data_IF_838788030312
#
_entry.id   IF_838788030312
#
_cell.length_a   1.000
_cell.length_b   1.000
_cell.length_c   1.000
_cell.angle_alpha   90.00
_cell.angle_beta   90.00
_cell.angle_gamma   90.00
#
_symmetry.space_group_name_H-M   'P 1'
#
loop_
_entity.id
_entity.type
_entity.pdbx_description
1 polymer ?
#
# COMPACT_ATOMS: atom_id res chain seq x y z
N UNK A 1 -21.83 64.13 -10.28
CA UNK A 1 -23.43 63.74 -9.60
C UNK A 1 -23.61 62.31 -9.94
N UNK A 2 -24.40 61.32 -9.29
CA UNK A 2 -23.84 60.52 -7.87
C UNK A 2 -23.10 59.39 -8.82
N UNK A 3 -22.41 58.67 -7.75
CA UNK A 3 -22.12 58.24 -6.79
C UNK A 3 -23.38 57.23 -6.41
N UNK A 4 -22.90 55.68 -6.46
CA UNK A 4 -23.34 54.45 -5.85
C UNK A 4 -22.12 53.54 -6.27
N UNK A 5 -20.97 52.93 -5.70
CA UNK A 5 -21.23 53.08 -4.32
C UNK A 5 -21.57 51.78 -4.14
N UNK A 6 -20.87 50.32 -3.24
CA UNK A 6 -21.26 49.39 -3.05
C UNK A 6 -22.16 48.27 -4.19
N UNK A 7 -21.40 46.66 -3.56
CA UNK A 7 -20.91 46.40 -2.34
C UNK A 7 -19.97 44.69 -2.54
N UNK A 8 -18.98 44.37 -2.34
CA UNK A 8 -18.57 42.86 -1.82
C UNK A 8 -18.67 41.61 -2.61
N UNK A 9 -17.53 41.04 -2.97
CA UNK A 9 -16.84 39.72 -2.64
C UNK A 9 -17.52 38.81 -2.28
N UNK A 10 -17.33 37.47 -3.36
CA UNK A 10 -17.29 36.64 -2.79
C UNK A 10 -16.49 35.43 -3.31
N UNK A 11 -15.59 35.17 -2.68
CA UNK A 11 -14.28 34.36 -2.70
C UNK A 11 -15.03 32.82 -2.22
N UNK A 12 -15.19 31.64 -3.31
CA UNK A 12 -15.12 30.33 -2.97
C UNK A 12 -14.49 29.22 -3.81
N UNK A 13 -13.02 29.58 -3.64
CA UNK A 13 -12.15 28.86 -4.30
C UNK A 13 -12.39 27.07 -3.17
N UNK A 14 -13.69 26.57 -3.84
CA UNK A 14 -13.56 25.09 -3.55
C UNK A 14 -12.82 25.05 -3.75
N UNK A 15 -11.98 23.90 -2.90
CA UNK A 15 -10.93 22.79 -3.00
C UNK A 15 -11.89 21.57 -3.38
N UNK A 16 -11.24 21.09 -4.46
CA UNK A 16 -11.66 19.57 -5.23
C UNK A 16 -10.72 18.53 -4.08
N UNK A 17 -11.69 18.66 -3.31
CA UNK A 17 -11.50 17.29 -2.39
C UNK A 17 -11.79 16.37 -3.60
N UNK A 18 -11.51 15.25 -4.28
CA UNK A 18 -11.44 14.29 -4.84
C UNK A 18 -12.42 13.36 -3.72
N UNK A 19 -13.18 13.29 -3.41
CA UNK A 19 -13.69 12.51 -2.30
C UNK A 19 -14.42 11.47 -3.81
N UNK A 20 -13.23 10.46 -3.99
CA UNK A 20 -13.43 9.36 -4.68
C UNK A 20 -14.38 8.26 -4.04
N UNK A 21 -15.96 8.42 -4.28
CA UNK A 21 -16.69 7.77 -3.95
C UNK A 21 -16.94 6.64 -4.98
N UNK A 22 -16.56 4.89 -4.51
CA UNK A 22 -16.60 3.38 -5.43
C UNK A 22 -17.51 4.17 -6.43
N UNK A 23 -16.87 3.99 -7.25
CA UNK A 23 -17.62 4.12 -9.25
C UNK A 23 -19.14 3.06 -8.59
N UNK A 24 -20.12 3.04 -9.27
CA UNK A 24 -20.96 2.26 -8.88
C UNK A 24 -21.56 1.03 -9.35
N UNK A 25 -20.88 0.81 -10.01
CA UNK A 25 -20.07 -0.38 -10.83
C UNK A 25 -19.68 -1.28 -10.05
N UNK A 26 -18.48 -0.90 -9.11
CA UNK A 26 -17.95 -2.06 -8.66
C UNK A 26 -18.83 -2.49 -7.57
N UNK A 27 -20.00 -1.96 -6.95
CA UNK A 27 -20.97 -2.54 -6.47
C UNK A 27 -22.06 -3.32 -6.77
N UNK A 28 -22.06 -3.59 -8.10
CA UNK A 28 -22.99 -4.55 -9.00
C UNK A 28 -22.48 -5.69 -9.34
N UNK A 29 -21.03 -5.90 -9.33
CA UNK A 29 -20.08 -7.03 -9.65
C UNK A 29 -20.71 -8.45 -9.18
N UNK A 30 -20.64 -9.75 -9.59
CA UNK A 30 -20.98 -10.54 -9.10
C UNK A 30 -19.72 -10.94 -8.29
N UNK A 31 -19.21 -11.92 -7.45
CA UNK A 31 -18.53 -12.73 -6.57
C UNK A 31 -17.38 -13.08 -6.94
N UNK A 32 -17.85 -13.46 -8.11
CA UNK A 32 -16.93 -14.39 -9.54
C UNK A 32 -16.09 -13.08 -9.76
N UNK A 33 -16.38 -12.00 -10.38
CA UNK A 33 -15.97 -11.35 -11.47
C UNK A 33 -14.97 -10.28 -10.01
N UNK A 34 -15.29 -9.96 -9.08
CA UNK A 34 -14.53 -9.56 -7.79
C UNK A 34 -13.03 -10.48 -7.80
N UNK A 35 -13.52 -11.94 -7.62
CA UNK A 35 -12.26 -12.46 -7.57
C UNK A 35 -11.48 -12.95 -8.53
N UNK A 36 -11.64 -12.63 -9.89
CA UNK A 36 -11.27 -12.42 -10.78
C UNK A 36 -10.18 -11.33 -11.47
N UNK A 37 -11.10 -10.25 -10.91
CA UNK A 37 -10.36 -8.72 -11.10
C UNK A 37 -8.78 -8.94 -10.57
N UNK A 38 -9.45 -9.56 -8.83
CA UNK A 38 -7.81 -9.35 -8.13
C UNK A 38 -6.73 -10.40 -8.50
N UNK A 39 -6.99 -11.35 -9.42
CA UNK A 39 -6.67 -12.78 -10.06
C UNK A 39 -5.95 -11.59 -11.36
N UNK A 40 -6.46 -10.92 -11.90
CA UNK A 40 -6.05 -10.48 -13.19
C UNK A 40 -5.21 -8.89 -12.44
N UNK A 41 -5.16 -8.39 -11.23
CA UNK A 41 -4.24 -7.55 -10.57
C UNK A 41 -3.21 -7.89 -10.13
N UNK A 42 -3.31 -9.03 -9.53
CA UNK A 42 -2.14 -10.02 -8.80
C UNK A 42 -0.76 -10.83 -10.03
N UNK A 43 -1.71 -10.59 -11.11
CA UNK A 43 -0.92 -10.97 -12.53
C UNK A 43 0.15 -9.18 -12.63
N UNK A 44 -1.11 -8.60 -13.34
CA UNK A 44 -0.31 -7.12 -13.59
C UNK A 44 0.67 -6.77 -12.60
N UNK A 45 0.71 -6.65 -11.47
CA UNK A 45 2.06 -6.71 -10.17
C UNK A 45 3.37 -7.59 -10.85
N UNK A 46 3.15 -9.13 -10.80
CA UNK A 46 4.06 -10.08 -11.34
C UNK A 46 4.44 -9.48 -12.86
N UNK A 47 4.20 -8.88 -13.35
CA UNK A 47 4.94 -8.38 -14.58
C UNK A 47 5.11 -6.99 -14.65
N UNK A 48 5.29 -6.43 -13.75
CA UNK A 48 5.54 -5.15 -13.72
C UNK A 48 4.64 -3.52 -14.26
N UNK A 49 3.77 -4.18 -14.86
CA UNK A 49 2.35 -3.16 -15.05
C UNK A 49 1.86 -3.26 -13.83
N UNK A 50 1.84 -1.80 -12.82
CA UNK A 50 1.58 -1.37 -11.60
C UNK A 50 0.53 -0.18 -12.18
N UNK A 51 0.42 -0.01 -13.00
CA UNK A 51 -0.69 1.52 -13.58
C UNK A 51 -1.59 0.19 -13.78
N UNK A 52 -1.92 -0.55 -14.27
CA UNK A 52 -3.16 -1.92 -14.63
C UNK A 52 -3.42 -2.26 -13.03
N UNK A 53 -2.56 -3.05 -12.61
CA UNK A 53 -2.67 -3.16 -11.45
C UNK A 53 -3.40 -2.62 -10.57
N UNK A 54 -3.02 -0.68 -10.00
CA UNK A 54 -3.68 -0.22 -9.28
C UNK A 54 -4.84 0.53 -9.84
N UNK A 55 -5.09 0.27 -11.75
CA UNK A 55 -6.55 0.50 -11.88
C UNK A 55 -7.83 -0.58 -11.55
N UNK A 56 -7.07 -1.78 -12.12
CA UNK A 56 -7.71 -2.84 -11.45
C UNK A 56 -8.07 -2.90 -9.92
N UNK A 57 -7.51 -2.79 -8.74
CA UNK A 57 -7.39 -2.36 -7.96
C UNK A 57 -8.40 -0.96 -7.40
N UNK A 58 -8.64 -0.16 -7.77
CA UNK A 58 -8.75 1.16 -7.49
C UNK A 58 -10.61 1.37 -6.90
N UNK A 59 -11.27 0.45 -7.47
CA UNK A 59 -12.87 0.07 -6.87
C UNK A 59 -12.96 -0.21 -5.60
N UNK A 60 -11.56 -1.00 -5.50
CA UNK A 60 -11.71 -1.97 -3.82
C UNK A 60 -11.19 -1.25 -2.50
N UNK A 61 -9.99 -0.04 -3.17
CA UNK A 61 -9.38 0.88 -2.50
C UNK A 61 -9.79 2.11 -2.29
N UNK A 62 -9.77 2.67 -0.87
CA UNK A 62 -9.76 4.39 -0.36
C UNK A 62 -8.51 4.50 0.18
N UNK A 63 -8.26 5.58 0.26
CA UNK A 63 -7.66 6.51 1.81
C UNK A 63 -8.66 7.18 2.35
N UNK A 64 -8.68 6.48 3.65
CA UNK A 64 -8.82 7.02 4.80
C UNK A 64 -8.78 8.62 5.02
N UNK A 65 -9.35 9.16 6.59
CA UNK A 65 -8.79 10.59 6.68
C UNK A 65 -7.22 10.32 6.93
N UNK A 66 -6.60 9.56 7.65
CA UNK A 66 -5.12 9.38 8.22
C UNK A 66 -4.44 9.43 7.15
N UNK A 67 -5.10 9.02 5.33
CA UNK A 67 -4.23 8.70 4.67
C UNK A 67 -3.79 7.45 4.27
N UNK A 68 -4.17 6.62 5.31
CA UNK A 68 -4.08 4.82 5.07
C UNK A 68 -4.85 4.31 4.09
N UNK A 69 -4.08 3.68 3.64
CA UNK A 69 -4.86 2.83 2.42
C UNK A 69 -5.63 1.67 3.18
N UNK A 70 -6.72 1.46 2.75
CA UNK A 70 -8.04 0.76 3.31
C UNK A 70 -8.85 0.17 1.93
N UNK A 71 -9.57 -1.21 2.39
CA UNK A 71 -10.38 -1.63 1.71
C UNK A 71 -11.80 -1.15 1.73
N UNK A 72 -12.80 -1.38 1.13
CA UNK A 72 -14.19 -1.03 1.34
C UNK A 72 -14.78 -1.96 2.18
N UNK A 73 -15.66 -1.61 2.74
CA UNK A 73 -16.07 -3.33 3.63
C UNK A 73 -16.90 -4.02 2.48
N UNK A 74 -17.70 -3.34 1.64
CA UNK A 74 -18.69 -4.06 1.12
C UNK A 74 -17.87 -4.89 -0.58
N UNK A 75 -16.40 -4.73 -0.34
CA UNK A 75 -15.73 -4.72 -1.68
C UNK A 75 -15.33 -6.54 -1.73
N UNK A 76 -15.17 -6.95 -0.86
CA UNK A 76 -14.23 -8.44 -0.36
C UNK A 76 -15.10 -9.19 -0.10
N UNK A 77 -15.33 -10.38 -1.09
CA UNK A 77 -15.78 -12.14 -0.10
C UNK A 77 -14.64 -12.08 0.86
N UNK A 78 -14.59 -13.49 1.79
CA UNK A 78 -14.04 -13.99 2.45
C UNK A 78 -13.03 -14.24 2.09
N UNK A 79 -12.96 -15.18 0.79
CA UNK A 79 -12.64 -15.95 0.28
C UNK A 79 -11.46 -14.87 -0.47
N UNK A 80 -12.06 -14.38 -1.32
CA UNK A 80 -10.68 -12.94 -2.06
C UNK A 80 -10.09 -11.99 -1.31
N UNK A 81 -10.56 -12.03 -0.37
CA UNK A 81 -10.10 -10.98 0.63
C UNK A 81 -8.63 -11.14 0.85
N UNK A 82 -8.31 -12.40 1.39
CA UNK A 82 -6.71 -12.64 1.24
C UNK A 82 -5.57 -12.65 -0.13
N UNK A 83 -6.32 -12.84 -0.92
CA UNK A 83 -5.57 -12.61 -2.06
C UNK A 83 -5.68 -11.23 -2.57
N UNK A 84 -6.47 -10.42 -2.13
CA UNK A 84 -6.36 -8.60 -2.31
C UNK A 84 -5.27 -8.44 -1.55
N UNK A 85 -4.99 -8.62 -0.06
CA UNK A 85 -4.16 -8.64 0.63
C UNK A 85 -2.66 -8.80 0.29
N UNK A 86 -2.81 -9.80 -0.41
CA UNK A 86 -1.42 -10.50 -0.87
C UNK A 86 -0.88 -9.39 -1.99
N UNK A 87 -1.85 -9.35 -2.67
CA UNK A 87 -2.04 -8.18 -4.30
C UNK A 87 -1.36 -6.83 -3.79
N UNK A 88 -2.24 -6.30 -2.59
CA UNK A 88 -1.86 -4.89 -2.42
C UNK A 88 -0.49 -5.22 -1.81
N UNK A 89 -0.47 -6.05 -0.93
CA UNK A 89 1.59 -5.42 -0.26
C UNK A 89 2.49 -5.74 -1.03
N UNK A 90 2.55 -7.00 -1.85
CA UNK A 90 3.28 -6.93 -3.66
C UNK A 90 3.40 -5.99 -4.00
N UNK A 91 2.32 -5.29 -4.41
CA UNK A 91 2.27 -3.89 -5.48
C UNK A 91 2.75 -2.84 -4.47
N UNK A 92 2.97 -2.94 -3.42
CA UNK A 92 3.16 -1.87 -2.18
C UNK A 92 4.84 -1.58 -2.74
N UNK A 93 5.10 -3.38 -2.19
CA UNK A 93 6.31 -3.40 -1.96
C UNK A 93 7.24 -3.35 -3.41
N UNK A 94 6.76 -3.52 -4.58
CA UNK A 94 7.35 -3.44 -5.66
C UNK A 94 7.65 -2.18 -6.18
N UNK A 95 6.40 -0.94 -5.46
CA UNK A 95 6.42 0.39 -6.30
C UNK A 95 7.28 1.08 -5.54
N UNK A 96 8.16 0.06 -4.32
CA UNK A 96 8.86 0.82 -3.04
C UNK A 96 8.34 1.60 -2.00
N UNK A 97 6.49 2.09 -1.99
CA UNK A 97 5.98 2.64 -1.33
C UNK A 97 6.21 2.56 0.43
N UNK A 98 7.26 2.08 1.08
CA UNK A 98 7.56 1.31 2.45
C UNK A 98 6.24 2.15 3.69
N UNK A 99 6.62 3.18 3.38
CA UNK A 99 5.32 3.84 4.83
C UNK A 99 4.03 3.77 4.52
N UNK A 100 3.41 4.00 2.89
CA UNK A 100 2.14 2.90 3.13
C UNK A 100 1.94 1.43 3.26
N UNK A 101 3.23 0.71 2.74
CA UNK A 101 3.42 -1.11 3.41
C UNK A 101 3.47 -0.97 4.82
N UNK A 102 4.31 -0.29 5.44
CA UNK A 102 4.14 -0.62 6.71
C UNK A 102 2.55 -0.26 7.43
N UNK A 103 2.22 1.00 7.45
CA UNK A 103 0.93 0.91 8.02
C UNK A 103 -0.36 -0.59 7.30
N UNK A 104 -0.37 -0.84 6.22
CA UNK A 104 -0.92 -1.68 5.27
C UNK A 104 -0.63 -2.60 6.01
N UNK A 105 0.40 -3.42 6.18
CA UNK A 105 0.80 -4.76 6.79
C UNK A 105 0.24 -5.15 8.56
N UNK A 106 0.35 -3.84 9.10
CA UNK A 106 -0.01 -3.33 10.42
C UNK A 106 -1.68 -4.16 10.85
N UNK A 107 -2.26 -3.61 9.41
CA UNK A 107 -3.73 -3.77 9.83
C UNK A 107 -4.27 -5.04 9.02
N UNK A 108 -3.33 -5.85 8.19
CA UNK A 108 -4.02 -6.80 7.38
C UNK A 108 -3.30 -8.25 7.52
N UNK A 109 -1.79 -7.69 7.81
CA UNK A 109 -1.07 -9.28 7.81
C UNK A 109 -1.36 -9.18 9.79
N UNK A 110 -1.02 -10.54 9.88
CA UNK A 110 -0.96 -11.45 11.12
C UNK A 110 0.07 -12.17 11.41
N UNK A 111 0.77 -12.16 12.82
CA UNK A 111 1.66 -13.17 13.52
C UNK A 111 3.26 -12.80 12.62
N UNK A 112 3.47 -14.24 12.04
CA UNK A 112 4.85 -13.96 11.07
C UNK A 112 5.10 -13.40 9.64
N UNK A 113 3.87 -13.43 9.04
CA UNK A 113 3.97 -12.70 7.77
C UNK A 113 4.12 -10.98 8.11
N UNK A 114 3.83 -10.37 9.16
CA UNK A 114 3.77 -9.18 9.65
C UNK A 114 5.18 -9.38 9.35
N UNK A 115 5.51 -9.96 10.85
CA UNK A 115 6.72 -9.89 10.99
C UNK A 115 7.90 -9.84 10.17
N UNK A 116 7.97 -10.59 9.10
CA UNK A 116 8.62 -11.07 7.61
C UNK A 116 8.97 -9.92 7.12
N UNK A 117 7.35 -9.40 6.71
CA UNK A 117 7.61 -7.73 6.22
C UNK A 117 7.95 -6.79 7.03
N UNK A 118 8.03 -6.65 7.83
CA UNK A 118 8.57 -5.47 8.47
C UNK A 118 9.88 -5.31 8.93
N UNK A 119 10.83 -6.50 8.95
CA UNK A 119 12.05 -7.03 8.67
C UNK A 119 12.61 -6.58 7.45
N UNK A 120 11.53 -6.94 5.87
CA UNK A 120 12.29 -7.11 4.79
C UNK A 120 11.95 -5.42 4.57
N UNK A 121 11.64 -4.73 5.03
CA UNK A 121 11.30 -3.23 4.71
C UNK A 121 12.46 -2.31 5.56
N UNK A 122 12.97 -2.94 6.45
CA UNK A 122 14.20 -2.44 6.95
C UNK A 122 15.40 -2.78 6.49
N UNK A 123 15.30 -4.15 5.90
CA UNK A 123 16.77 -4.41 4.80
C UNK A 123 17.09 -3.59 3.66
N UNK A 124 15.39 -3.19 3.04
CA UNK A 124 15.76 -2.84 1.75
C UNK A 124 15.99 -0.88 1.84
N UNK A 125 15.52 -0.58 3.28
CA UNK A 125 16.36 0.74 3.97
C UNK A 125 17.32 0.63 4.03
N UNK A 126 18.30 -0.07 3.75
CA UNK A 126 19.48 0.28 4.20
C UNK A 126 19.95 0.19 6.10
N UNK A 127 18.42 -0.19 6.61
CA UNK A 127 18.59 -0.01 8.46
C UNK A 127 18.94 -1.72 8.63
N UNK A 128 20.23 -1.68 8.87
CA UNK A 128 21.24 -3.19 8.88
C UNK A 128 21.44 -3.71 10.45
N UNK A 129 21.77 -2.94 11.05
CA UNK A 129 21.62 -3.13 12.67
C UNK A 129 19.64 -3.74 12.79
N UNK A 130 18.93 -2.63 12.65
CA UNK A 130 17.62 -2.68 13.00
C UNK A 130 16.78 -4.01 12.20
N UNK A 131 17.46 -4.22 10.88
CA UNK A 131 16.97 -5.59 10.18
C UNK A 131 17.59 -7.17 10.48
N UNK A 132 18.89 -6.84 11.54
CA UNK A 132 19.30 -7.56 12.18
C UNK A 132 18.62 -8.06 12.97
N UNK A 133 18.53 -7.13 14.05
CA UNK A 133 17.47 -7.18 15.45
C UNK A 133 16.28 -7.93 15.19
N UNK A 134 15.72 -7.69 14.00
CA UNK A 134 14.16 -7.97 13.24
C UNK A 134 14.21 -9.29 13.53
N UNK A 135 15.01 -9.84 12.35
CA UNK A 135 15.19 -11.32 12.36
C UNK A 135 15.22 -12.61 13.01
N UNK A 136 16.47 -11.88 13.94
CA UNK A 136 16.77 -12.37 15.39
C UNK A 136 15.20 -12.44 16.34
N UNK A 137 14.68 -11.48 16.42
CA UNK A 137 13.51 -11.83 16.91
C UNK A 137 12.64 -12.73 16.67
N UNK A 138 12.55 -12.86 15.06
CA UNK A 138 11.84 -13.95 14.53
C UNK A 138 12.11 -15.09 14.34
N UNK A 139 13.77 -15.57 14.65
CA UNK A 139 14.20 -16.47 14.90
C UNK A 139 15.03 -17.01 14.03
N UNK A 140 14.91 -16.35 13.15
CA UNK A 140 15.72 -16.59 11.43
C UNK A 140 16.78 -15.99 11.65
N UNK A 141 17.65 -16.78 12.41
CA UNK A 141 19.23 -16.79 12.86
C UNK A 141 20.02 -16.30 11.63
N UNK A 142 19.64 -17.03 10.42
CA UNK A 142 20.62 -17.73 9.22
C UNK A 142 20.27 -16.16 8.08
N UNK A 143 19.31 -15.22 8.36
CA UNK A 143 19.00 -14.42 7.66
C UNK A 143 19.65 -12.87 8.31
N UNK A 144 19.68 -13.05 9.40
CA UNK A 144 20.16 -12.16 10.40
C UNK A 144 21.91 -12.17 9.99
N UNK A 145 22.37 -13.10 9.58
CA UNK A 145 23.90 -13.38 9.66
C UNK A 145 24.03 -12.76 8.04
N UNK A 146 22.93 -12.83 7.31
CA UNK A 146 23.02 -12.25 5.78
C UNK A 146 23.20 -10.85 5.70
N UNK A 147 22.07 -10.53 6.35
CA UNK A 147 22.38 -8.69 6.71
C UNK A 147 23.67 -8.36 6.77
N UNK A 148 23.74 -8.56 7.85
CA UNK A 148 25.63 -8.23 8.39
C UNK A 148 26.61 -8.49 7.37
N UNK A 149 26.33 -9.42 6.37
CA UNK A 149 27.43 -9.52 5.35
C UNK A 149 26.53 -8.47 4.47
N UNK A 150 25.65 -8.38 4.29
CA UNK A 150 25.27 -7.34 3.11
C UNK A 150 26.01 -6.05 3.76
N UNK A 151 25.66 -5.42 4.79
CA UNK A 151 26.40 -4.35 5.53
C UNK A 151 27.83 -4.25 5.03
N UNK A 152 28.49 -5.23 5.43
CA UNK A 152 29.85 -5.30 5.26
C UNK A 152 30.08 -5.39 4.05
N UNK A 153 29.86 -5.81 2.75
CA UNK A 153 29.70 -5.50 1.47
C UNK A 153 29.33 -4.30 1.40
N UNK A 154 28.64 -3.72 1.56
CA UNK A 154 28.18 -2.51 1.27
C UNK A 154 29.11 -1.45 1.72
N UNK A 155 29.77 -1.32 3.01
CA UNK A 155 30.86 -0.72 3.28
C UNK A 155 32.05 -0.46 2.55
N UNK A 156 32.58 -1.62 1.88
CA UNK A 156 33.58 -1.64 0.90
C UNK A 156 33.54 -1.69 -0.16
N UNK A 157 32.10 -1.66 -0.80
CA UNK A 157 31.75 -0.74 -1.91
C UNK A 157 31.70 0.63 -2.06
N UNK A 158 31.44 0.75 -0.87
CA UNK A 158 31.16 2.71 -1.43
C UNK A 158 31.97 3.28 -0.48
N UNK A 159 32.97 2.44 0.00
CA UNK A 159 33.96 3.41 0.59
C UNK A 159 34.90 4.06 -0.84
#
# INVERSE_FOLDING_TARGET
>A
MIARCSILLLAALIGSGCTTSPPSYALQQSRVERTDQIHAAAHAVRLGDYETAESLLSPYLYRDNSGELRFHPIGFAADGRKAGIDTVTQLLWETGRDSTLELFIDRYLGGYERGVMRCRIRERGALYEEAYHCWNELGDRDRAERVMRTEAASRLLLN
#
